data_IF_393543248191
#
_entry.id   IF_393543248191
#
_cell.length_a   1.000
_cell.length_b   1.000
_cell.length_c   1.000
_cell.angle_alpha   90.00
_cell.angle_beta   90.00
_cell.angle_gamma   90.00
#
_symmetry.space_group_name_H-M   'P 1'
#
loop_
_entity.id
_entity.type
_entity.pdbx_description
1 polymer ?
#
# COMPACT_ATOMS: atom_id res chain seq x y z
N UNK A 1 0.47 -18.27 -8.24
CA UNK A 1 1.04 -16.97 -8.56
C UNK A 1 1.28 -15.89 -7.17
N UNK A 2 2.54 -15.19 -7.76
CA UNK A 2 3.12 -14.37 -6.82
C UNK A 2 2.39 -13.05 -6.76
N UNK A 3 1.77 -13.02 -6.21
CA UNK A 3 0.92 -11.45 -6.17
C UNK A 3 1.68 -10.60 -5.15
N UNK A 4 2.65 -9.91 -6.24
CA UNK A 4 3.22 -8.73 -5.35
C UNK A 4 2.10 -7.40 -4.57
N UNK A 5 2.49 -7.74 -3.23
CA UNK A 5 1.43 -6.53 -2.08
C UNK A 5 2.40 -5.31 -2.38
N UNK A 6 1.91 -4.59 -2.44
CA UNK A 6 2.47 -3.11 -2.56
C UNK A 6 2.98 -2.86 -0.67
N UNK A 7 4.05 -2.96 -0.75
CA UNK A 7 4.96 -2.58 0.54
C UNK A 7 4.80 -1.27 1.10
N UNK A 8 3.87 -0.27 1.37
CA UNK A 8 3.48 0.79 1.50
C UNK A 8 1.84 0.19 1.37
N UNK A 9 0.71 0.28 1.07
CA UNK A 9 -0.14 -0.07 1.60
C UNK A 9 -1.07 -1.47 1.41
N UNK A 10 -0.64 -2.27 1.19
CA UNK A 10 -0.93 -3.63 1.43
C UNK A 10 -1.59 -4.33 0.19
N UNK A 11 -1.93 -3.00 -0.61
CA UNK A 11 -2.58 -3.80 -1.83
C UNK A 11 -2.21 -4.70 -3.05
N UNK A 12 -2.76 -5.27 -3.22
CA UNK A 12 -2.15 -6.42 -4.34
C UNK A 12 -1.53 -5.33 -5.67
N UNK A 13 -0.74 -5.61 -6.06
CA UNK A 13 0.00 -5.32 -7.60
C UNK A 13 -0.20 -6.47 -8.61
N UNK A 14 -1.84 -6.56 -9.30
CA UNK A 14 -1.82 -8.02 -10.12
C UNK A 14 -1.13 -7.28 -11.62
N UNK A 15 -1.43 -5.85 -11.79
CA UNK A 15 -1.03 -5.25 -13.17
C UNK A 15 0.30 -4.38 -13.13
N UNK A 16 1.57 -4.78 -14.19
CA UNK A 16 2.61 -4.12 -14.49
C UNK A 16 2.85 -2.35 -14.52
N UNK A 17 1.32 -2.09 -14.85
CA UNK A 17 1.34 -0.24 -15.02
C UNK A 17 0.74 -0.25 -13.42
N UNK A 18 0.25 -0.78 -12.27
CA UNK A 18 -0.10 -0.59 -11.53
C UNK A 18 1.42 -0.54 -10.45
N UNK A 19 2.53 -0.77 -11.10
CA UNK A 19 3.47 -0.37 -10.14
C UNK A 19 4.15 0.73 -10.55
N UNK A 20 5.03 1.60 -8.78
CA UNK A 20 5.66 2.50 -9.44
C UNK A 20 6.77 2.89 -9.90
N UNK A 21 7.30 3.77 -9.90
CA UNK A 21 8.67 3.88 -10.76
C UNK A 21 9.68 4.52 -9.73
N UNK A 22 10.77 3.97 -10.03
CA UNK A 22 12.19 4.01 -9.16
C UNK A 22 12.49 5.55 -9.98
N UNK A 23 13.72 5.85 -9.08
CA UNK A 23 14.83 7.74 -9.75
C UNK A 23 14.96 7.74 -10.79
N UNK A 24 15.59 6.09 -11.58
CA UNK A 24 16.06 6.10 -12.72
C UNK A 24 14.71 5.72 -13.57
N UNK A 25 13.18 5.57 -13.47
CA UNK A 25 12.32 5.56 -14.39
C UNK A 25 11.82 3.67 -14.51
N UNK A 26 12.88 3.01 -14.19
CA UNK A 26 12.32 1.47 -13.92
C UNK A 26 11.29 1.51 -12.69
N UNK A 27 10.62 0.37 -13.42
CA UNK A 27 9.16 -0.01 -12.48
C UNK A 27 9.57 -0.84 -11.27
N UNK A 28 9.09 -0.16 -9.90
CA UNK A 28 9.29 -0.69 -8.83
C UNK A 28 8.25 -1.98 -8.60
N UNK A 29 9.12 -2.96 -8.28
CA UNK A 29 8.49 -4.47 -7.54
C UNK A 29 7.74 -4.48 -6.32
N UNK A 30 7.60 -3.37 -5.98
CA UNK A 30 7.64 -3.31 -4.69
C UNK A 30 6.37 -2.20 -4.05
N UNK A 31 5.99 -1.19 -4.25
CA UNK A 31 5.36 -0.06 -4.42
C UNK A 31 4.64 -0.05 -5.61
N UNK A 32 3.44 0.22 -5.74
CA UNK A 32 2.28 0.93 -6.42
C UNK A 32 2.25 2.11 -6.73
N UNK A 33 1.81 2.53 -8.13
CA UNK A 33 2.27 3.47 -8.41
C UNK A 33 1.12 4.50 -7.53
N UNK A 34 0.39 4.69 -6.97
CA UNK A 34 -0.25 5.42 -5.96
C UNK A 34 0.40 5.65 -4.66
N UNK A 35 1.29 4.84 -4.58
CA UNK A 35 1.90 4.79 -2.53
C UNK A 35 3.59 5.56 -3.22
N UNK A 36 4.41 5.42 -4.74
CA UNK A 36 5.78 5.62 -4.94
C UNK A 36 6.02 5.84 -6.56
N UNK A 37 6.59 7.10 -6.66
CA UNK A 37 6.38 7.85 -7.98
C UNK A 37 8.28 8.37 -7.94
N UNK A 38 9.02 7.89 -9.25
CA UNK A 38 10.56 8.48 -9.67
C UNK A 38 10.91 8.38 -7.90
N UNK A 39 11.00 7.06 -7.58
CA UNK A 39 11.90 7.13 -6.93
C UNK A 39 11.29 7.88 -5.14
N UNK A 40 10.11 8.22 -4.75
CA UNK A 40 9.83 8.92 -3.69
C UNK A 40 8.54 8.61 -3.36
N UNK A 41 8.00 8.51 -1.88
CA UNK A 41 6.49 8.43 -2.11
C UNK A 41 5.90 9.55 -2.27
N UNK A 42 4.64 8.97 -2.69
CA UNK A 42 4.07 10.20 -3.24
C UNK A 42 3.04 11.24 -2.30
N UNK A 43 2.75 10.42 -0.95
CA UNK A 43 1.94 10.54 0.12
C UNK A 43 3.29 10.96 1.55
N UNK A 44 3.78 11.80 1.74
CA UNK A 44 3.96 12.14 3.06
C UNK A 44 3.18 11.93 4.38
N UNK A 45 2.58 10.88 4.73
CA UNK A 45 1.43 10.31 6.05
C UNK A 45 2.11 9.77 6.83
N UNK A 46 2.04 9.21 8.03
CA UNK A 46 2.02 8.62 9.19
C UNK A 46 1.41 7.24 8.89
N UNK A 47 1.60 5.74 9.72
CA UNK A 47 1.13 4.73 9.08
C UNK A 47 -0.24 4.94 10.03
N UNK A 48 -0.92 5.79 10.68
CA UNK A 48 -2.08 5.98 11.27
C UNK A 48 -2.58 6.25 9.85
N UNK A 49 -2.35 7.48 9.19
CA UNK A 49 -2.93 8.25 8.19
C UNK A 49 -2.84 7.42 6.82
N UNK A 50 -2.05 6.57 6.72
CA UNK A 50 -1.99 5.20 5.51
C UNK A 50 -3.71 4.51 5.62
N UNK A 51 -3.64 3.95 7.13
CA UNK A 51 -4.57 3.44 7.64
C UNK A 51 -5.94 3.52 7.60
N UNK A 52 -6.06 4.76 7.55
CA UNK A 52 -7.25 5.67 7.50
C UNK A 52 -7.63 6.00 6.07
N UNK A 53 -6.57 5.94 5.42
CA UNK A 53 -6.57 6.25 4.22
C UNK A 53 -7.01 4.85 3.65
N UNK A 54 -6.76 3.59 3.75
CA UNK A 54 -7.10 2.78 2.99
C UNK A 54 -8.46 2.03 3.60
N UNK A 55 -9.10 2.12 4.37
CA UNK A 55 -10.50 1.94 5.24
C UNK A 55 -11.36 1.98 3.80
N UNK A 56 -11.36 3.08 3.50
CA UNK A 56 -12.73 3.88 2.96
C UNK A 56 -12.48 2.93 0.99
N UNK A 57 -11.14 2.34 0.51
CA UNK A 57 -10.83 1.72 -0.36
C UNK A 57 -11.46 0.23 -0.41
N UNK A 58 -11.20 -0.59 0.53
CA UNK A 58 -11.54 -1.74 1.34
C UNK A 58 -12.90 -1.62 1.51
N UNK A 59 -13.55 -1.10 1.75
CA UNK A 59 -14.75 -1.35 1.80
C UNK A 59 -15.92 -0.77 0.43
N UNK A 60 -14.96 -0.23 -0.51
CA UNK A 60 -16.09 0.21 -1.74
C UNK A 60 -15.65 -0.60 -2.32
N UNK A 61 -14.44 -1.65 -2.02
CA UNK A 61 -14.04 -2.87 -3.25
C UNK A 61 -14.86 -4.23 -2.77
N UNK A 62 -15.37 -4.04 -0.96
CA UNK A 62 -16.25 -5.24 -0.95
C UNK A 62 -15.18 -5.85 -0.14
N UNK A 63 -13.54 -5.79 0.26
CA UNK A 63 -12.96 -6.77 1.04
C UNK A 63 -12.97 -6.60 2.16
N UNK A 64 -13.63 -5.85 3.31
CA UNK A 64 -14.13 -5.67 4.60
C UNK A 64 -15.39 -5.52 4.72
N UNK A 65 -15.88 -5.89 5.73
CA UNK A 65 -17.68 -6.36 6.09
C UNK A 65 -17.68 -4.61 7.32
N UNK A 66 -16.75 -3.72 7.54
CA UNK A 66 -16.65 -2.59 8.29
C UNK A 66 -15.75 -2.02 8.12
N UNK A 67 -15.58 -1.19 8.18
CA UNK A 67 -14.26 0.12 8.41
C UNK A 67 -13.40 -0.53 9.68
N UNK A 68 -13.96 -1.12 10.99
CA UNK A 68 -13.35 -1.49 12.20
C UNK A 68 -12.94 -3.15 11.91
N UNK A 69 -12.82 -3.69 10.87
CA UNK A 69 -12.85 -5.01 10.74
C UNK A 69 -11.56 -4.43 9.64
N UNK A 70 -11.45 -3.59 8.56
CA UNK A 70 -10.29 -2.96 7.65
C UNK A 70 -9.36 -2.34 8.63
N UNK A 71 -9.98 -1.55 9.84
CA UNK A 71 -8.75 -1.06 10.33
C UNK A 71 -7.76 -2.22 11.44
N UNK A 72 -8.86 -2.86 11.96
CA UNK A 72 -7.66 -4.10 12.70
C UNK A 72 -7.14 -4.98 12.10
N UNK A 73 -7.46 -4.98 10.62
CA UNK A 73 -6.28 -5.89 9.28
C UNK A 73 -5.27 -5.17 9.09
N UNK A 74 -5.35 -3.64 8.57
CA UNK A 74 -4.36 -2.77 8.21
C UNK A 74 -3.31 -2.36 9.46
N UNK A 75 -4.05 -2.41 10.90
CA UNK A 75 -3.12 -2.39 11.90
C UNK A 75 -2.27 -3.64 12.12
N UNK A 76 -2.58 -4.92 11.92
CA UNK A 76 -1.34 -5.70 11.39
C UNK A 76 -0.80 -6.23 10.50
N UNK A 77 -1.13 -5.55 9.48
CA UNK A 77 -0.72 -5.80 8.16
C UNK A 77 0.63 -4.87 7.85
N UNK A 78 0.12 -3.53 8.15
CA UNK A 78 0.86 -2.21 7.58
C UNK A 78 1.88 -2.17 8.49
N UNK A 79 2.04 -2.03 9.69
CA UNK A 79 3.51 -2.29 10.70
C UNK A 79 5.06 -3.33 10.16
N UNK A 80 4.05 -4.08 9.30
CA UNK A 80 5.51 -5.51 9.24
C UNK A 80 5.47 -5.11 7.52
N UNK A 81 5.17 -3.93 6.84
CA UNK A 81 5.51 -3.52 5.41
C UNK A 81 6.87 -3.15 5.37
N UNK A 82 7.66 -2.99 4.85
CA UNK A 82 8.74 -2.04 4.54
C UNK A 82 8.85 -0.74 4.36
N UNK A 83 7.61 -0.05 4.21
CA UNK A 83 7.84 1.62 4.39
C UNK A 83 7.81 2.33 5.65
N UNK A 84 6.87 0.67 6.63
CA UNK A 84 6.17 1.07 7.99
C UNK A 84 7.02 0.72 9.15
N UNK A 85 7.73 -0.62 9.01
CA UNK A 85 8.78 -1.63 9.85
C UNK A 85 9.92 -0.43 10.08
N UNK A 86 9.68 0.11 11.63
CA UNK A 86 10.94 0.76 12.00
C UNK A 86 11.95 -0.51 12.55
N UNK A 87 12.82 -0.34 11.89
CA UNK A 87 13.86 -1.42 12.51
C UNK A 87 14.43 -1.20 13.74
#
# INVERSE_FOLDING_TARGET
MNEAICQSCGMPIEDKKLRGTEKDGSQSSEYCCYCYRNGLFVKSETLEEMIESCIPFMMEDGSCKSEEEARSSLLKVLPNLKRWKQT
#
